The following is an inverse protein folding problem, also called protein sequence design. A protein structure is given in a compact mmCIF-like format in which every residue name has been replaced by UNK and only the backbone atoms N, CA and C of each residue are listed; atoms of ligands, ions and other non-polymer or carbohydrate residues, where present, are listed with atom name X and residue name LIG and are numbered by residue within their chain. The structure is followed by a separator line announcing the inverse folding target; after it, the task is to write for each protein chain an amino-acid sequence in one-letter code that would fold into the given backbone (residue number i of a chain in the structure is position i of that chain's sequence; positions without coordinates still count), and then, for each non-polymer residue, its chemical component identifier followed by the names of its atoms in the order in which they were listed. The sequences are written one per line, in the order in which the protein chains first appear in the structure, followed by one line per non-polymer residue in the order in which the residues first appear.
data_IF_635104840491
#
_entry.id   IF_635104840491
#
_cell.length_a   1.000
_cell.length_b   1.000
_cell.length_c   1.000
_cell.angle_alpha   90.00
_cell.angle_beta   90.00
_cell.angle_gamma   90.00
#
_symmetry.space_group_name_H-M   'P 1'
#
loop_
_entity.id
_entity.type
_entity.pdbx_description
1 polymer ?
#
# COMPACT_ATOMS: atom_id res chain seq x y z
N UNK A 1 30.10 -9.89 -5.25
CA UNK A 1 29.25 -9.34 -5.44
C UNK A 1 28.86 -10.80 -4.70
N UNK A 2 27.15 -11.06 -4.59
CA UNK A 2 26.34 -11.89 -3.84
C UNK A 2 25.46 -13.02 -5.30
N UNK A 3 25.08 -14.02 -5.16
CA UNK A 3 24.18 -14.40 -6.00
C UNK A 3 22.89 -14.10 -5.49
N UNK A 4 22.17 -13.83 -6.24
CA UNK A 4 20.47 -13.14 -5.76
C UNK A 4 19.62 -14.37 -5.00
N UNK A 5 20.13 -15.60 -5.68
CA UNK A 5 19.27 -16.90 -5.13
C UNK A 5 19.23 -17.24 -3.90
N UNK A 6 20.94 -16.76 -3.12
CA UNK A 6 21.80 -16.77 -1.78
C UNK A 6 20.79 -16.01 -1.02
N UNK A 7 20.91 -14.79 -1.27
CA UNK A 7 19.93 -14.26 -0.70
C UNK A 7 19.14 -14.17 -0.40
N UNK A 8 17.73 -14.69 -1.25
CA UNK A 8 16.28 -15.37 -1.16
C UNK A 8 16.45 -16.35 -0.22
N UNK A 9 17.06 -17.48 -0.79
CA UNK A 9 17.13 -18.59 0.07
C UNK A 9 17.34 -18.09 1.75
N UNK A 10 18.00 -17.13 1.94
CA UNK A 10 18.15 -16.99 3.59
C UNK A 10 16.97 -16.23 4.13
N UNK A 11 16.36 -14.89 2.89
CA UNK A 11 15.41 -14.32 3.54
C UNK A 11 14.54 -15.03 3.81
N UNK A 12 14.10 -15.79 2.77
CA UNK A 12 13.06 -16.89 2.30
C UNK A 12 13.08 -17.79 3.98
N UNK A 13 14.10 -18.21 4.40
CA UNK A 13 14.15 -19.21 5.45
C UNK A 13 13.67 -18.27 6.88
N UNK A 14 13.76 -17.39 6.95
CA UNK A 14 13.42 -15.54 7.76
C UNK A 14 12.28 -15.33 7.94
N UNK A 15 11.49 -15.63 6.71
CA UNK A 15 9.57 -15.68 6.55
C UNK A 15 9.69 -14.91 5.70
N UNK A 16 10.73 -13.88 4.44
CA UNK A 16 10.30 -12.85 3.46
C UNK A 16 9.88 -13.68 2.40
N UNK A 17 8.48 -13.67 1.81
CA UNK A 17 8.14 -14.61 0.45
C UNK A 17 7.60 -13.69 -0.49
N UNK A 18 7.75 -11.89 -0.14
CA UNK A 18 6.97 -10.86 -0.97
C UNK A 18 8.09 -10.30 -1.25
N UNK A 19 7.84 -9.49 -2.37
CA UNK A 19 8.85 -8.50 -2.60
C UNK A 19 7.85 -7.18 -3.49
N UNK A 20 8.22 -6.51 -3.33
CA UNK A 20 7.56 -5.24 -4.17
C UNK A 20 8.92 -3.58 -4.31
N UNK A 21 8.69 -3.09 -5.28
CA UNK A 21 9.42 -2.05 -5.54
C UNK A 21 8.89 -1.44 -6.75
N UNK A 22 9.88 -0.84 -7.03
CA UNK A 22 10.21 0.51 -8.38
C UNK A 22 11.88 -0.24 -8.66
N UNK A 23 11.71 -0.85 -9.51
CA UNK A 23 12.99 -0.99 -10.85
C UNK A 23 13.99 -0.30 -10.99
N UNK A 24 15.21 -0.34 -10.49
CA UNK A 24 16.62 0.09 -10.59
C UNK A 24 17.78 -0.21 -11.58
N UNK A 25 18.55 -0.01 -12.08
CA UNK A 25 19.58 -0.86 -12.80
C UNK A 25 20.28 -1.34 -11.85
N UNK A 26 20.65 -1.02 -10.26
CA UNK A 26 21.38 -1.82 -9.55
C UNK A 26 21.02 -2.76 -8.88
N UNK A 27 19.58 -2.88 -8.47
CA UNK A 27 18.90 -3.58 -8.20
C UNK A 27 18.01 -4.92 -9.27
N UNK A 28 18.10 -4.96 -10.52
CA UNK A 28 17.70 -5.34 -11.26
C UNK A 28 17.84 -6.79 -11.94
N UNK A 29 19.29 -7.31 -10.95
CA UNK A 29 19.29 -8.78 -11.35
C UNK A 29 18.22 -9.15 -10.13
N UNK A 30 18.54 -8.73 -8.86
CA UNK A 30 17.77 -9.42 -7.81
C UNK A 30 16.29 -9.67 -8.17
N UNK A 31 15.73 -7.97 -8.41
CA UNK A 31 14.37 -7.89 -9.45
C UNK A 31 13.72 -8.97 -10.25
N UNK A 32 14.77 -9.48 -10.97
CA UNK A 32 14.40 -10.27 -12.38
C UNK A 32 14.53 -11.68 -11.73
N UNK A 33 15.80 -11.87 -10.95
CA UNK A 33 15.87 -13.38 -9.75
C UNK A 33 14.41 -13.24 -9.32
N UNK A 34 13.92 -12.51 -8.34
CA UNK A 34 12.84 -12.73 -7.81
C UNK A 34 11.22 -13.23 -8.47
N UNK A 35 11.48 -12.05 -9.77
CA UNK A 35 9.99 -12.58 -11.01
C UNK A 35 10.11 -14.01 -11.26
N UNK A 36 11.71 -14.25 -11.46
CA UNK A 36 11.60 -16.05 -12.61
C UNK A 36 11.62 -17.22 -10.89
N UNK A 37 11.24 -16.60 -9.80
CA UNK A 37 11.44 -17.60 -8.94
C UNK A 37 10.08 -18.12 -8.85
N UNK A 38 9.26 -19.74 -8.67
CA UNK A 38 7.85 -19.78 -8.65
C UNK A 38 7.49 -19.26 -7.00
N UNK A 39 8.37 -19.81 -6.37
CA UNK A 39 7.97 -19.51 -4.76
C UNK A 39 8.01 -18.10 -4.40
N UNK A 40 8.41 -17.04 -5.31
CA UNK A 40 8.66 -16.01 -4.22
C UNK A 40 7.69 -14.94 -5.49
N UNK A 41 6.55 -14.16 -4.97
CA UNK A 41 6.27 -13.38 -5.72
C UNK A 41 6.56 -11.93 -5.46
N UNK A 42 6.50 -11.15 -6.45
CA UNK A 42 7.13 -9.60 -6.98
C UNK A 42 5.75 -8.97 -7.29
N UNK A 43 5.41 -7.87 -6.60
CA UNK A 43 4.60 -6.84 -6.72
C UNK A 43 5.28 -5.64 -7.25
N UNK A 44 5.24 -5.15 -8.53
CA UNK A 44 5.91 -3.77 -9.05
C UNK A 44 4.69 -2.61 -8.78
N UNK A 45 5.39 -1.54 -7.61
CA UNK A 45 4.36 -0.98 -7.78
C UNK A 45 4.77 0.43 -8.47
N UNK A 46 3.84 1.08 -8.79
CA UNK A 46 4.00 2.55 -9.71
C UNK A 46 4.72 3.90 -9.30
N UNK A 47 4.69 3.33 -7.69
CA UNK A 47 5.78 4.27 -6.61
C UNK A 47 6.00 3.96 -5.40
N UNK A 48 7.01 4.30 -4.83
CA UNK A 48 8.01 3.06 -3.97
C UNK A 48 6.97 4.00 -2.14
N UNK A 49 6.51 4.75 -2.58
CA UNK A 49 5.34 5.10 -1.03
C UNK A 49 4.34 3.49 -1.24
N UNK A 50 3.64 3.51 -2.17
CA UNK A 50 2.80 2.38 -2.59
C UNK A 50 3.53 1.08 -2.24
N UNK A 51 4.76 1.05 -2.78
CA UNK A 51 5.67 -0.28 -2.11
C UNK A 51 5.69 -0.30 -0.67
N UNK A 52 6.23 0.74 -0.36
CA UNK A 52 6.37 0.31 1.43
C UNK A 52 4.69 -0.01 1.96
N UNK A 53 3.60 0.81 1.23
CA UNK A 53 2.40 0.59 1.84
C UNK A 53 1.98 -0.88 1.39
N UNK A 54 1.96 -1.53 0.56
CA UNK A 54 1.87 -2.61 0.34
C UNK A 54 2.67 -3.94 1.42
N UNK A 55 4.26 -3.29 1.44
CA UNK A 55 4.75 -4.25 2.43
C UNK A 55 4.08 -4.40 3.84
N UNK A 56 3.87 -3.23 3.92
CA UNK A 56 3.12 -2.67 5.50
C UNK A 56 1.47 -3.78 5.12
N UNK A 57 1.13 -3.71 4.31
CA UNK A 57 -0.36 -4.38 4.46
C UNK A 57 0.19 -5.80 4.54
N UNK A 58 1.01 -6.48 3.78
CA UNK A 58 1.50 -7.71 3.71
C UNK A 58 1.80 -7.98 5.28
N UNK A 59 2.49 -7.10 5.87
CA UNK A 59 3.01 -7.39 7.03
C UNK A 59 1.89 -7.83 8.23
N UNK A 60 1.04 -6.52 8.00
CA UNK A 60 -0.18 -6.68 8.79
C UNK A 60 -0.99 -8.33 8.96
N UNK A 61 -0.79 -8.32 7.44
CA UNK A 61 -1.46 -9.95 7.35
C UNK A 61 -0.66 -10.78 7.69
N UNK A 62 0.62 -10.85 8.15
CA UNK A 62 1.58 -11.92 8.45
C UNK A 62 2.24 -12.46 7.90
N UNK A 63 2.58 -11.75 6.79
CA UNK A 63 3.77 -12.21 5.49
C UNK A 63 4.74 -11.56 5.10
N UNK A 64 5.73 -11.39 5.72
CA UNK A 64 7.13 -10.31 6.03
C UNK A 64 7.41 -10.19 3.87
N UNK A 65 7.60 -9.14 4.40
CA UNK A 65 8.05 -8.37 2.73
C UNK A 65 8.92 -7.42 3.06
N UNK A 66 9.85 -7.80 1.23
CA UNK A 66 11.35 -6.86 1.13
C UNK A 66 10.84 -5.99 0.18
N UNK A 67 11.17 -4.23 0.18
CA UNK A 67 10.40 -3.64 -0.84
C UNK A 67 12.04 -2.95 -0.86
N UNK A 68 12.30 -2.73 -2.43
CA UNK A 68 13.04 -2.35 -3.19
C UNK A 68 12.97 -1.28 -4.06
N UNK A 69 13.93 -0.55 -3.99
CA UNK A 69 13.78 1.27 -4.45
C UNK A 69 15.22 1.46 -5.02
N UNK A 70 15.86 2.91 -5.50
CA UNK A 70 16.77 3.60 -5.80
C UNK A 70 16.55 4.64 -4.75
N UNK A 71 17.98 5.01 -4.25
CA UNK A 71 17.99 5.78 -3.72
C UNK A 71 17.15 6.71 -3.20
N UNK A 72 16.87 7.62 -4.69
CA UNK A 72 15.73 8.59 -5.31
C UNK A 72 14.30 8.46 -4.93
N UNK A 73 13.94 7.49 -5.09
CA UNK A 73 12.69 6.89 -4.57
C UNK A 73 12.27 6.97 -3.14
N UNK A 74 13.57 7.17 -2.20
CA UNK A 74 13.37 7.19 -0.94
C UNK A 74 11.99 8.97 -0.39
N UNK A 75 12.71 9.58 -1.35
CA UNK A 75 11.70 10.89 -1.02
C UNK A 75 10.54 11.00 -1.22
N UNK A 76 9.69 9.78 -2.02
CA UNK A 76 8.57 9.74 -2.30
C UNK A 76 7.98 8.18 -1.16
N UNK A 77 8.66 7.46 -0.22
CA UNK A 77 8.19 6.72 0.88
C UNK A 77 8.78 7.42 2.25
N UNK A 78 9.40 8.48 2.14
CA UNK A 78 9.16 9.35 3.47
C UNK A 78 7.50 9.56 4.22
N UNK A 79 6.81 9.61 3.12
CA UNK A 79 5.51 9.79 4.28
C UNK A 79 4.90 8.48 4.40
N UNK A 80 5.06 7.47 4.00
CA UNK A 80 4.59 6.12 4.70
C UNK A 80 5.29 6.04 5.40
N UNK A 81 7.03 5.79 5.83
CA UNK A 81 7.80 5.26 6.50
C UNK A 81 7.45 6.26 7.69
N UNK A 82 7.34 7.45 7.69
CA UNK A 82 7.28 8.50 9.14
C UNK A 82 5.85 8.04 9.48
N UNK A 83 4.71 8.63 8.82
CA UNK A 83 3.64 8.64 9.20
C UNK A 83 2.20 7.29 8.91
N UNK A 84 3.24 5.93 8.66
CA UNK A 84 2.08 4.79 8.44
C UNK A 84 3.16 4.08 9.11
N UNK A 85 4.14 3.71 8.80
CA UNK A 85 5.12 2.37 9.37
C UNK A 85 5.88 2.81 11.28
N UNK A 86 6.62 3.93 10.73
CA UNK A 86 6.71 4.42 12.58
C UNK A 86 5.63 4.70 13.24
N UNK A 87 3.95 4.66 13.13
CA UNK A 87 3.70 5.81 13.80
C UNK A 87 2.23 4.31 14.05
N UNK A 88 2.12 3.25 12.94
CA UNK A 88 1.74 1.88 13.77
C UNK A 88 2.33 1.02 14.10
N UNK A 89 3.82 0.86 14.38
CA UNK A 89 4.72 0.47 14.54
C UNK A 89 4.73 -1.18 13.68
N UNK A 90 4.70 -0.95 12.44
CA UNK A 90 4.85 -1.69 11.68
C UNK A 90 5.77 -2.09 10.70
N UNK A 91 6.99 -3.08 11.28
CA UNK A 91 8.30 -3.07 10.87
C UNK A 91 7.98 -3.45 8.89
N UNK A 92 9.21 -2.97 8.40
CA UNK A 92 9.50 -3.67 6.76
C UNK A 92 10.76 -3.35 6.36
N UNK A 93 11.41 -4.69 5.86
CA UNK A 93 12.41 -4.80 5.14
C UNK A 93 12.68 -4.28 3.88
N UNK A 94 13.52 -2.90 3.45
CA UNK A 94 14.12 -2.20 2.54
C UNK A 94 15.36 -2.73 2.29
N UNK A 95 15.54 -2.78 0.98
CA UNK A 95 16.74 -2.80 0.07
C UNK A 95 17.03 -1.55 -0.64
N UNK A 96 17.55 -0.34 -0.64
CA UNK A 96 17.73 0.85 -1.08
C UNK A 96 19.06 0.69 -1.75
N UNK A 97 19.23 1.16 -3.14
CA UNK A 97 20.30 1.03 -4.03
C UNK A 97 20.93 2.82 -3.64
N UNK A 98 22.76 2.70 -3.70
CA UNK A 98 22.98 3.87 -3.53
C UNK A 98 23.72 4.13 -4.94
N UNK A 99 22.93 5.20 -5.75
CA UNK A 99 23.33 5.94 -6.85
C UNK A 99 23.85 7.17 -6.35
N UNK A 100 25.08 7.57 -7.22
CA UNK A 100 25.93 8.90 -6.78
C UNK A 100 26.44 8.53 -5.56
N UNK A 101 27.27 7.34 -5.32
CA UNK A 101 27.98 7.01 -3.92
C UNK A 101 29.35 8.08 -4.03
N UNK A 102 28.87 9.18 -3.02
CA UNK A 102 30.65 9.65 -2.51
C UNK A 102 31.85 9.05 -3.20
N UNK A 103 32.50 9.73 -3.41
CA UNK A 103 34.23 8.70 -4.20
C UNK A 103 33.78 7.97 -4.83
N UNK A 104 32.83 6.94 -5.10
CA UNK A 104 32.01 6.11 -5.90
C UNK A 104 32.70 6.00 -7.15
N UNK A 105 32.16 4.84 -8.25
CA UNK A 105 32.38 5.01 -9.50
C UNK A 105 31.20 6.41 -10.24
N UNK A 106 31.48 6.47 -11.42
CA UNK A 106 30.93 7.99 -11.84
C UNK A 106 29.46 7.42 -12.03
N UNK A 107 28.71 8.36 -11.48
CA UNK A 107 26.56 7.94 -11.97
C UNK A 107 26.64 9.53 -12.64
N UNK A 108 25.07 9.27 -13.49
CA UNK A 108 24.53 10.41 -13.74
C UNK A 108 24.32 11.72 -12.53
N UNK A 109 24.45 12.74 -12.89
CA UNK A 109 24.23 14.03 -12.22
C UNK A 109 23.32 14.11 -10.83
N UNK A 110 22.14 13.73 -11.42
CA UNK A 110 21.01 13.50 -10.63
C UNK A 110 21.09 12.81 -9.32
N UNK A 111 22.20 11.94 -8.97
CA UNK A 111 21.79 10.82 -7.90
C UNK A 111 23.42 11.67 -7.15
N UNK A 112 24.04 12.69 -7.81
CA UNK A 112 25.16 13.59 -6.56
C UNK A 112 24.21 13.82 -5.16
N UNK A 113 23.39 14.58 -5.16
CA UNK A 113 22.80 15.05 -4.02
C UNK A 113 22.16 14.16 -2.91
N UNK A 114 21.36 12.72 -3.55
CA UNK A 114 21.10 11.74 -3.54
C UNK A 114 22.18 10.55 -2.93
N UNK A 115 23.18 10.49 -3.68
CA UNK A 115 24.20 10.14 -3.02
C UNK A 115 25.06 10.42 -1.76
N UNK A 116 25.53 11.63 -1.50
CA UNK A 116 25.35 12.37 -0.59
C UNK A 116 24.74 12.33 1.01
N UNK A 117 23.46 12.17 0.53
CA UNK A 117 22.24 12.04 1.70
C UNK A 117 21.47 10.57 2.07
N UNK A 118 21.99 9.39 1.45
CA UNK A 118 20.91 8.94 1.70
C UNK A 118 21.08 7.89 2.62
N UNK A 119 21.72 8.07 3.62
CA UNK A 119 21.83 7.54 5.03
C UNK A 119 21.55 8.80 5.76
N UNK A 120 22.10 9.68 5.81
CA UNK A 120 21.55 10.75 6.89
C UNK A 120 19.66 10.86 6.38
N UNK A 121 19.58 10.93 5.07
CA UNK A 121 17.56 10.66 4.86
C UNK A 121 16.95 9.47 6.08
N UNK A 122 17.51 8.21 6.25
CA UNK A 122 17.30 7.21 6.95
C UNK A 122 17.75 7.44 8.47
N UNK A 123 18.75 7.75 8.58
CA UNK A 123 18.92 8.62 10.33
C UNK A 123 17.69 9.13 10.54
N UNK A 124 17.11 10.74 9.59
CA UNK A 124 16.25 11.29 9.79
C UNK A 124 15.27 10.84 10.25
N UNK A 125 14.33 9.60 9.02
CA UNK A 125 13.61 9.28 9.39
C UNK A 125 13.07 8.60 10.57
N UNK A 126 14.14 8.17 11.02
CA UNK A 126 14.63 7.79 12.25
C UNK A 126 14.36 5.86 11.76
N UNK A 127 15.03 5.93 10.90
CA UNK A 127 15.25 4.38 10.15
C UNK A 127 16.11 3.87 10.16
N UNK A 128 16.58 2.74 10.66
CA UNK A 128 17.56 1.46 11.19
C UNK A 128 18.32 1.58 9.88
N UNK A 129 19.44 1.34 9.81
CA UNK A 129 20.00 0.72 7.98
C UNK A 129 21.59 0.13 8.71
N UNK A 130 21.81 -1.11 7.97
CA UNK A 130 23.27 -1.03 7.72
C UNK A 130 23.64 -1.68 6.13
N UNK A 131 24.81 -1.56 5.81
CA UNK A 131 25.30 -2.01 4.10
C UNK A 131 24.27 -3.38 4.07
N UNK A 132 23.91 -3.65 2.70
CA UNK A 132 23.74 -4.61 1.99
C UNK A 132 24.84 -5.61 2.00
N UNK A 133 24.66 -6.89 2.02
CA UNK A 133 25.75 -8.24 2.01
C UNK A 133 26.70 -7.89 0.91
N UNK A 134 28.27 -8.14 0.65
CA UNK A 134 28.94 -7.95 -0.60
C UNK A 134 29.36 -9.57 -0.55
N UNK A 135 29.31 -10.46 0.60
CA UNK A 135 29.75 -11.82 0.28
C UNK A 135 28.49 -12.94 0.73
N UNK A 136 28.83 -13.91 0.64
CA UNK A 136 27.75 -15.15 0.93
C UNK A 136 27.44 -15.12 2.13
N UNK A 137 29.01 -15.22 2.94
CA UNK A 137 28.68 -15.25 4.19
C UNK A 137 28.03 -14.24 5.18
N UNK A 138 28.47 -12.94 4.81
CA UNK A 138 27.48 -11.93 5.40
C UNK A 138 26.17 -11.58 5.49
N UNK A 139 25.38 -12.79 4.51
CA UNK A 139 24.29 -12.23 4.08
C UNK A 139 23.16 -13.33 5.50
N UNK A 140 23.74 -14.38 6.07
CA UNK A 140 22.73 -14.54 7.22
C UNK A 140 22.90 -13.50 8.56
N UNK A 141 24.01 -13.51 8.47
CA UNK A 141 24.49 -12.16 9.71
C UNK A 141 23.18 -11.16 9.19
N UNK A 142 23.49 -10.34 8.00
CA UNK A 142 22.81 -9.20 7.71
C UNK A 142 21.31 -9.16 7.99
N UNK A 143 20.62 -10.72 7.37
CA UNK A 143 19.03 -10.91 7.77
C UNK A 143 18.95 -10.83 8.99
N UNK A 144 19.82 -11.68 10.11
CA UNK A 144 19.78 -11.75 11.39
C UNK A 144 19.36 -10.56 11.98
N UNK A 145 20.24 -9.73 11.66
CA UNK A 145 20.53 -8.15 12.24
C UNK A 145 18.67 -7.36 11.76
N UNK A 146 19.08 -7.11 10.52
CA UNK A 146 17.52 -6.60 10.44
C UNK A 146 16.46 -7.57 11.02
N UNK A 147 16.18 -8.63 10.97
CA UNK A 147 14.81 -9.37 11.93
C UNK A 147 14.83 -9.03 13.30
N UNK A 148 16.22 -8.88 13.60
CA UNK A 148 16.30 -9.04 15.41
C UNK A 148 15.60 -7.21 15.39
N UNK A 149 16.10 -6.81 14.87
CA UNK A 149 15.70 -4.91 15.04
C UNK A 149 13.98 -4.64 14.49
N UNK A 150 13.58 -5.16 13.69
CA UNK A 150 12.06 -5.04 12.86
C UNK A 150 11.54 -6.01 13.99
N UNK A 151 12.08 -7.50 14.68
CA UNK A 151 10.87 -7.93 16.31
C UNK A 151 11.13 -7.00 17.39
N UNK A 152 12.03 -6.46 17.29
CA UNK A 152 12.65 -5.67 19.13
C UNK A 152 12.38 -4.68 19.56
N UNK A 153 11.78 -3.32 17.80
CA UNK A 153 11.32 -2.02 17.76
C UNK A 153 9.89 -2.20 17.42
N UNK A 154 9.42 -3.17 16.55
CA UNK A 154 8.27 -2.48 15.53
C UNK A 154 8.63 -1.76 14.32
N UNK A 155 9.86 -1.47 13.79
CA UNK A 155 10.33 -0.17 13.68
C UNK A 155 10.99 -0.87 11.77
N UNK A 156 10.69 -0.11 10.64
CA UNK A 156 11.27 -0.46 9.53
C UNK A 156 12.97 -0.96 9.71
N UNK A 157 13.31 -1.99 9.08
CA UNK A 157 14.82 -1.70 8.63
C UNK A 157 15.62 -1.63 7.02
N UNK A 158 16.35 -1.06 6.98
CA UNK A 158 17.05 -0.81 5.48
C UNK A 158 18.63 -1.25 5.05
N UNK A 159 18.96 -2.26 4.49
CA UNK A 159 19.95 -2.12 3.45
C UNK A 159 20.53 -1.52 2.62
N UNK A 160 21.54 -0.77 2.32
CA UNK A 160 22.05 0.43 1.63
C UNK A 160 22.66 -0.90 0.56
N UNK A 161 22.35 -1.11 -0.54
CA UNK A 161 23.22 -1.88 -1.66
C UNK A 161 23.69 -0.84 -2.69
N UNK A 162 25.32 -1.01 -2.23
CA UNK A 162 26.31 -0.21 -3.71
C UNK A 162 26.24 -0.96 -4.69
N UNK A 163 26.81 0.08 -5.77
CA UNK A 163 26.91 -0.82 -7.13
C UNK A 163 27.55 -2.08 -7.08
N UNK A 164 26.81 -3.21 -8.18
CA UNK A 164 27.89 -4.08 -8.00
C UNK A 164 27.76 -5.21 -7.26
N UNK A 165 26.88 -5.07 -5.97
CA UNK A 165 26.77 -5.62 -4.77
C UNK A 165 26.10 -6.92 -5.21
N UNK A 166 25.23 -7.32 -6.57
CA UNK A 166 24.45 -8.59 -6.56
C UNK A 166 25.02 -9.15 -8.54
N UNK A 167 25.44 -10.36 -8.38
CA UNK A 167 25.53 -10.96 -9.65
C UNK A 167 24.07 -10.74 -10.68
N UNK A 168 24.77 -10.82 -12.49
CA UNK A 168 23.55 -10.36 -13.10
C UNK A 168 22.46 -11.66 -13.78
N UNK A 169 21.44 -11.57 -13.03
CA UNK A 169 19.96 -12.51 -13.91
C UNK A 169 19.91 -11.65 -15.09
N UNK A 170 19.46 -12.76 -15.71
CA UNK A 170 18.95 -12.50 -16.83
C UNK A 170 16.99 -12.75 -16.52
N UNK A 171 16.52 -11.62 -17.25
CA UNK A 171 14.93 -11.98 -16.92
C UNK A 171 14.44 -13.13 -17.94
N UNK A 172 14.16 -14.43 -17.52
CA UNK A 172 13.54 -15.16 -18.42
C UNK A 172 12.13 -15.14 -18.19
N UNK A 173 10.97 -14.64 -17.60
CA UNK A 173 9.85 -15.04 -17.40
C UNK A 173 9.33 -13.55 -18.23
N UNK A 174 7.77 -13.83 -19.14
CA UNK A 174 7.15 -12.65 -19.82
C UNK A 174 6.42 -12.37 -19.20
N UNK A 175 6.13 -11.08 -19.59
CA UNK A 175 5.00 -10.48 -18.83
C UNK A 175 3.84 -11.61 -19.03
N UNK A 176 2.99 -11.27 -18.27
CA UNK A 176 1.52 -11.54 -18.05
C UNK A 176 1.00 -10.56 -18.93
N UNK A 177 0.13 -10.78 -20.12
CA UNK A 177 -0.28 -9.78 -20.95
C UNK A 177 -1.78 -10.16 -21.00
N UNK A 178 -2.49 -9.01 -20.07
CA UNK A 178 -3.62 -9.10 -19.71
C UNK A 178 -5.07 -8.16 -20.77
N UNK A 179 -5.81 -8.83 -21.31
CA UNK A 179 -6.61 -8.22 -22.40
C UNK A 179 -7.05 -7.23 -21.85
N UNK A 180 -7.25 -6.02 -22.48
CA UNK A 180 -8.15 -4.82 -21.81
C UNK A 180 -9.06 -5.28 -22.69
N UNK A 181 -10.08 -4.94 -21.77
CA UNK A 181 -12.04 -5.38 -22.00
C UNK A 181 -12.63 -3.58 -22.25
N UNK A 182 -12.91 -3.56 -23.05
CA UNK A 182 -13.36 -2.48 -24.11
C UNK A 182 -14.35 -2.00 -22.89
N UNK A 183 -14.93 -1.15 -22.04
CA UNK A 183 -15.96 -1.02 -21.18
C UNK A 183 -16.81 -0.21 -21.75
N UNK A 184 -18.00 -0.55 -21.41
CA UNK A 184 -19.68 -0.12 -21.22
C UNK A 184 -19.17 1.13 -20.56
N UNK A 185 -19.73 2.90 -20.98
CA UNK A 185 -19.81 3.56 -20.04
C UNK A 185 -20.86 3.29 -18.94
N UNK A 186 -20.48 3.23 -17.56
CA UNK A 186 -21.49 3.27 -16.73
C UNK A 186 -22.04 4.43 -16.21
N UNK A 187 -23.35 4.22 -16.34
CA UNK A 187 -24.04 4.90 -16.84
C UNK A 187 -24.42 5.64 -15.26
N UNK A 188 -24.33 7.44 -15.26
CA UNK A 188 -24.15 8.20 -14.08
C UNK A 188 -25.98 8.58 -14.17
N UNK A 189 -26.31 8.20 -12.54
CA UNK A 189 -26.92 9.18 -12.17
C UNK A 189 -26.80 10.77 -12.39
N UNK A 190 -27.55 11.42 -12.35
CA UNK A 190 -27.32 13.29 -12.54
C UNK A 190 -28.05 13.90 -11.88
N UNK A 191 -28.20 13.03 -10.79
CA UNK A 191 -29.47 13.91 -9.19
C UNK A 191 -28.63 14.47 -8.40
N UNK A 192 -28.35 15.39 -8.13
CA UNK A 192 -27.36 16.13 -6.88
C UNK A 192 -28.41 16.40 -5.61
N UNK A 193 -29.68 16.71 -5.46
CA UNK A 193 -30.23 17.00 -4.30
C UNK A 193 -30.56 15.82 -3.37
N UNK A 194 -30.33 14.12 -3.92
CA UNK A 194 -30.02 13.80 -2.60
C UNK A 194 -28.96 12.57 -2.25
N UNK A 195 -27.66 13.39 -2.31
CA UNK A 195 -26.28 12.80 -2.17
C UNK A 195 -26.61 12.24 -0.77
N UNK A 196 -26.40 10.74 -0.11
CA UNK A 196 -26.10 10.21 0.87
C UNK A 196 -25.27 11.13 2.04
N UNK A 197 -24.97 11.50 3.08
CA UNK A 197 -23.74 11.56 3.92
C UNK A 197 -22.37 10.61 3.95
N UNK A 198 -21.53 11.07 4.15
CA UNK A 198 -20.17 10.07 4.32
C UNK A 198 -20.64 8.97 5.61
N UNK A 199 -21.20 9.38 6.51
CA UNK A 199 -21.71 8.87 7.78
C UNK A 199 -22.85 7.94 7.43
N UNK A 200 -23.98 8.20 6.54
CA UNK A 200 -24.67 7.15 6.03
C UNK A 200 -24.08 5.89 5.44
N UNK A 201 -23.63 6.42 4.85
CA UNK A 201 -22.36 5.41 3.45
C UNK A 201 -21.57 4.36 4.23
N UNK A 202 -21.12 5.42 5.65
CA UNK A 202 -20.16 3.96 6.43
C UNK A 202 -20.78 3.25 7.39
N UNK A 203 -22.08 3.77 8.04
CA UNK A 203 -22.79 2.98 8.79
C UNK A 203 -23.60 1.74 7.48
N UNK A 204 -23.97 1.64 6.30
CA UNK A 204 -24.07 1.20 5.39
C UNK A 204 -22.93 -0.09 5.35
N UNK A 205 -21.50 0.27 5.02
CA UNK A 205 -20.51 -0.90 4.76
C UNK A 205 -20.67 -1.57 6.63
N UNK A 206 -20.67 -0.73 7.33
CA UNK A 206 -20.67 -1.68 8.55
C UNK A 206 -21.82 -2.69 8.58
N UNK A 207 -23.16 -2.44 8.51
CA UNK A 207 -23.85 -3.14 8.38
C UNK A 207 -23.46 -3.94 7.35
N UNK A 208 -22.92 -4.05 6.08
CA UNK A 208 -22.59 -5.19 5.25
C UNK A 208 -21.60 -6.19 5.68
N UNK A 209 -20.49 -5.92 6.00
CA UNK A 209 -19.02 -6.65 6.40
C UNK A 209 -19.67 -7.28 7.67
N UNK A 210 -18.91 -8.51 7.90
CA UNK A 210 -18.61 -9.76 8.75
C UNK A 210 -17.84 -9.63 9.46
N UNK A 211 -17.41 -9.78 10.59
CA UNK A 211 -16.46 -9.42 12.17
C UNK A 211 -15.08 -10.25 11.01
N UNK A 212 -15.14 -11.38 10.56
CA UNK A 212 -13.87 -12.00 9.88
C UNK A 212 -13.09 -10.74 8.57
N UNK A 213 -14.05 -9.81 7.78
CA UNK A 213 -13.80 -9.24 7.10
C UNK A 213 -12.39 -7.65 7.64
N UNK A 214 -11.62 -7.35 6.85
CA UNK A 214 -10.84 -6.61 7.22
C UNK A 214 -11.29 -5.20 6.63
N UNK A 215 -11.49 -4.15 7.50
CA UNK A 215 -12.17 -2.42 6.82
C UNK A 215 -11.02 -2.24 6.80
N UNK A 216 -10.42 -1.29 6.05
CA UNK A 216 -8.80 -0.05 5.82
C UNK A 216 -9.96 1.24 5.58
N UNK A 217 -9.74 2.22 6.49
CA UNK A 217 -10.39 3.54 6.15
C UNK A 217 -9.23 4.66 5.83
N UNK A 218 -9.24 5.71 4.88
CA UNK A 218 -8.13 6.44 4.86
C UNK A 218 -8.49 7.46 5.63
N UNK A 219 -7.29 8.01 5.72
CA UNK A 219 -7.08 9.17 6.39
C UNK A 219 -8.14 10.07 6.58
N UNK A 220 -8.56 11.27 7.24
CA UNK A 220 -8.94 12.24 7.41
C UNK A 220 -10.20 11.80 8.13
N UNK A 221 -11.45 12.28 8.04
CA UNK A 221 -12.61 12.36 8.37
C UNK A 221 -13.28 11.28 8.13
N UNK A 222 -12.77 10.78 7.35
CA UNK A 222 -13.69 8.56 6.60
C UNK A 222 -13.17 7.98 8.03
N UNK A 223 -11.77 8.00 8.01
CA UNK A 223 -11.48 6.98 9.72
C UNK A 223 -11.94 7.77 10.84
N UNK A 224 -12.00 9.18 10.72
CA UNK A 224 -12.56 9.21 12.10
C UNK A 224 -14.72 9.19 12.57
N UNK A 225 -15.05 9.13 11.51
CA UNK A 225 -16.61 9.03 11.45
C UNK A 225 -16.62 7.11 11.38
N UNK A 226 -15.64 6.48 10.79
CA UNK A 226 -15.88 4.68 10.97
C UNK A 226 -15.62 4.52 12.12
N UNK A 227 -15.00 5.17 12.70
CA UNK A 227 -14.80 4.68 14.53
C UNK A 227 -15.54 5.28 15.37
N UNK A 228 -16.05 6.47 14.86
CA UNK A 228 -17.69 7.22 15.52
C UNK A 228 -19.11 6.65 15.24
N UNK A 229 -18.97 5.83 14.23
CA UNK A 229 -19.92 5.01 13.74
C UNK A 229 -20.57 3.87 14.80
N UNK A 230 -18.37 2.91 15.04
CA UNK A 230 -18.71 1.72 15.39
C UNK A 230 -17.46 1.19 15.51
N UNK A 231 -16.52 1.18 16.70
CA UNK A 231 -15.40 1.18 16.89
C UNK A 231 -15.29 -0.52 17.02
N UNK A 232 -14.74 -0.96 15.96
CA UNK A 232 -14.82 -2.30 15.59
C UNK A 232 -13.20 -2.89 15.51
N UNK A 233 -12.78 -4.39 16.22
CA UNK A 233 -11.89 -4.96 15.95
C UNK A 233 -10.84 -4.78 14.86
N UNK A 234 -11.93 -4.76 13.67
CA UNK A 234 -11.71 -5.50 12.45
C UNK A 234 -11.53 -3.89 11.41
N UNK A 235 -11.27 -3.03 11.96
CA UNK A 235 -11.31 -1.52 11.03
C UNK A 235 -9.94 -0.99 11.68
N UNK A 236 -8.93 -0.56 10.48
CA UNK A 236 -7.58 0.17 10.37
C UNK A 236 -8.18 1.45 10.21
N UNK A 237 -7.89 2.63 10.94
CA UNK A 237 -7.87 4.15 10.62
C UNK A 237 -6.63 4.22 10.45
N UNK A 238 -6.59 4.59 9.05
CA UNK A 238 -4.68 5.01 8.46
C UNK A 238 -4.90 6.84 9.14
N UNK A 239 -4.26 7.01 10.19
CA UNK A 239 -4.34 8.47 10.62
C UNK A 239 -3.05 9.50 9.49
N UNK A 240 -2.16 9.28 8.55
CA UNK A 240 -1.22 9.57 7.76
C UNK A 240 -1.30 8.93 6.63
N UNK A 241 -0.24 9.22 5.95
CA UNK A 241 -0.02 8.50 4.32
C UNK A 241 -1.41 8.35 3.77
N UNK A 242 -1.50 9.90 3.41
CA UNK A 242 -2.95 9.60 2.53
C UNK A 242 -2.52 9.20 1.09
N UNK A 243 -3.30 8.38 0.66
CA UNK A 243 -3.53 7.69 -0.82
C UNK A 243 -2.93 6.15 -0.36
N UNK A 244 -2.30 5.74 0.89
CA UNK A 244 -1.89 4.53 0.79
C UNK A 244 -3.05 3.66 1.32
N UNK A 245 -4.07 3.90 1.63
CA UNK A 245 -5.31 2.93 2.16
C UNK A 245 -5.51 1.81 1.15
N UNK A 246 -5.28 2.02 -0.76
CA UNK A 246 -5.56 0.94 -1.74
C UNK A 246 -4.43 -0.04 -1.20
N UNK A 247 -3.37 1.09 -1.12
CA UNK A 247 -2.20 0.04 -1.34
C UNK A 247 -1.93 -1.20 0.22
N UNK A 248 -2.27 -0.45 0.91
CA UNK A 248 -2.14 -1.55 2.72
C UNK A 248 -3.44 -2.40 1.55
N UNK A 249 -4.49 -2.19 1.54
CA UNK A 249 -5.77 -2.95 1.15
C UNK A 249 -5.20 -4.55 0.27
N UNK A 250 -3.83 -3.85 -0.62
CA UNK A 250 -3.60 -5.36 -1.77
C UNK A 250 -2.29 -5.82 -1.48
N UNK A 251 -1.59 -5.33 -0.51
CA UNK A 251 -0.76 -6.23 0.13
C UNK A 251 -0.94 -7.29 1.34
N UNK A 252 -2.70 -6.16 2.35
CA UNK A 252 -3.03 -7.63 3.02
C UNK A 252 -3.90 -8.33 2.68
N UNK A 253 -4.70 -7.91 1.48
CA UNK A 253 -5.29 -9.12 0.22
C UNK A 253 -4.58 -10.22 -0.11
N UNK A 254 -3.58 -9.82 -0.23
CA UNK A 254 -2.11 -10.66 -0.93
C UNK A 254 -1.99 -11.88 0.34
N UNK A 255 -1.54 -11.22 1.44
CA UNK A 255 -0.98 -11.68 2.39
C UNK A 255 -2.31 -12.79 3.21
N UNK A 256 -3.44 -12.36 2.86
CA UNK A 256 -4.69 -13.25 3.70
C UNK A 256 -5.66 -13.23 2.25
N UNK A 257 -5.71 -14.59 1.94
CA UNK A 257 -6.56 -14.96 0.55
C UNK A 257 -8.12 -15.25 1.41
N UNK A 258 -7.82 -15.75 2.37
CA UNK A 258 -8.83 -15.75 3.36
C UNK A 258 -10.12 -15.41 3.82
N UNK A 259 -9.25 -14.03 3.70
CA UNK A 259 -10.12 -12.57 4.43
C UNK A 259 -10.33 -12.07 3.32
N UNK A 260 -11.58 -11.18 3.48
CA UNK A 260 -11.92 -9.94 2.65
C UNK A 260 -11.71 -8.84 3.04
N UNK A 261 -11.10 -8.16 2.13
CA UNK A 261 -10.15 -6.70 2.87
C UNK A 261 -11.23 -5.51 1.73
N UNK A 262 -11.81 -4.63 2.32
CA UNK A 262 -12.69 -3.54 2.06
C UNK A 262 -11.89 -2.02 2.26
N UNK A 263 -11.18 -1.66 1.11
CA UNK A 263 -10.87 -0.23 1.00
C UNK A 263 -12.16 0.77 1.11
N UNK A 264 -12.00 1.77 2.32
CA UNK A 264 -12.69 2.78 2.54
C UNK A 264 -12.03 4.11 2.16
N UNK A 265 -11.96 4.59 0.87
CA UNK A 265 -10.68 5.75 -0.09
C UNK A 265 -11.79 6.91 0.19
N UNK A 266 -11.37 8.06 -0.34
CA UNK A 266 -11.98 9.58 0.08
C UNK A 266 -10.92 9.67 -1.74
N UNK A 267 -11.94 10.84 -2.91
CA UNK A 267 -11.53 11.13 -3.77
C UNK A 267 -9.83 11.87 -4.13
N UNK A 268 -9.63 12.62 -2.51
CA UNK A 268 -8.75 13.56 -2.67
C UNK A 268 -7.36 12.35 -1.91
N UNK A 269 -8.03 11.05 -1.81
CA UNK A 269 -6.58 10.69 -1.49
C UNK A 269 -6.72 9.54 -2.09
N UNK A 270 -7.35 9.04 -2.75
CA UNK A 270 -7.40 8.47 -4.31
C UNK A 270 -6.41 9.30 -5.46
N UNK A 271 -6.75 10.83 -5.71
CA UNK A 271 -5.78 11.32 -6.77
C UNK A 271 -5.03 11.36 -6.18
N UNK A 272 -4.29 11.65 -4.77
CA UNK A 272 -2.49 11.80 -4.39
C UNK A 272 -1.97 10.73 -5.02
N UNK A 273 -2.60 8.97 -5.03
CA UNK A 273 -1.63 7.84 -5.61
C UNK A 273 -2.24 6.91 -6.72
N UNK A 274 -3.09 8.04 -7.38
CA UNK A 274 -3.45 7.47 -9.14
C UNK A 274 -3.24 6.31 -9.37
N UNK A 275 -1.90 6.19 -9.37
CA UNK A 275 -1.17 5.33 -10.13
C UNK A 275 -0.71 3.70 -9.37
N UNK A 276 -1.92 3.51 -8.11
CA UNK A 276 -2.00 2.50 -7.59
C UNK A 276 -3.03 1.54 -8.01
N UNK A 277 -3.88 2.59 -8.32
CA UNK A 277 -4.99 1.81 -8.80
C UNK A 277 -4.82 1.02 -10.44
N UNK A 278 -3.79 1.40 -10.92
CA UNK A 278 -3.42 0.34 -12.22
C UNK A 278 -2.43 -0.73 -11.17
N UNK A 279 -1.89 -0.77 -10.51
CA UNK A 279 -1.23 -2.07 -9.66
C UNK A 279 -2.19 -2.65 -9.05
N UNK A 280 -2.97 -2.13 -8.31
CA UNK A 280 -3.98 -3.06 -7.83
C UNK A 280 -5.14 -3.97 -9.12
N UNK A 281 -5.07 -2.80 -10.27
CA UNK A 281 -6.40 -3.83 -11.37
C UNK A 281 -4.91 -5.10 -11.91
N UNK A 282 -3.64 -4.54 -12.43
CA UNK A 282 -2.89 -5.70 -12.54
C UNK A 282 -2.82 -6.56 -11.58
N UNK A 283 -2.45 -6.60 -10.39
CA UNK A 283 -2.35 -7.71 -9.33
C UNK A 283 -3.83 -8.62 -9.65
N UNK A 284 -5.04 -8.03 -9.28
CA UNK A 284 -6.28 -8.33 -9.43
C UNK A 284 -6.86 -9.08 -8.10
N UNK A 285 -6.09 -9.06 -7.17
CA UNK A 285 -6.51 -9.46 -5.93
C UNK A 285 -8.13 -10.16 -5.84
N UNK A 286 -8.72 -11.02 -6.01
CA UNK A 286 -10.00 -11.46 -5.62
C UNK A 286 -11.34 -11.54 -4.54
N UNK A 287 -10.17 -11.30 -3.83
CA UNK A 287 -10.90 -10.50 -2.19
C UNK A 287 -10.94 -9.38 -1.69
N UNK A 288 -11.04 -8.50 -2.56
CA UNK A 288 -11.10 -7.10 -2.27
C UNK A 288 -11.43 -6.24 -2.71
N UNK A 289 -12.90 -5.67 -2.06
CA UNK A 289 -13.33 -4.37 -2.64
C UNK A 289 -13.13 -2.93 -2.08
N UNK A 290 -12.85 -2.05 -3.11
CA UNK A 290 -12.45 -0.92 -2.97
C UNK A 290 -13.88 0.07 -2.87
N UNK A 291 -14.17 1.28 -1.95
CA UNK A 291 -15.27 1.80 -2.00
C UNK A 291 -14.72 3.25 -1.97
N UNK A 292 -14.90 3.95 -2.90
CA UNK A 292 -14.62 5.13 -3.17
C UNK A 292 -16.03 6.39 -2.58
N UNK A 293 -15.39 7.12 -1.55
CA UNK A 293 -16.51 7.55 -0.82
C UNK A 293 -16.25 9.11 -1.42
N UNK A 294 -16.81 9.98 -2.21
CA UNK A 294 -16.13 10.89 -3.20
C UNK A 294 -17.58 12.73 -2.56
N UNK A 295 -16.68 13.24 -2.05
CA UNK A 295 -17.68 14.75 -2.13
C UNK A 295 -16.69 15.43 -2.53
N UNK A 296 -16.23 15.75 -3.43
CA UNK A 296 -15.15 16.83 -3.85
C UNK A 296 -14.74 17.43 -3.15
N UNK A 297 -14.12 17.11 -1.88
CA UNK A 297 -13.39 18.53 -1.08
C UNK A 297 -12.67 17.81 -0.21
N UNK A 298 -11.83 18.71 0.26
CA UNK A 298 -10.91 17.94 1.13
C UNK A 298 -11.53 18.73 2.55
N UNK A 299 -12.57 18.39 3.17
CA UNK A 299 -13.03 18.63 4.06
C UNK A 299 -12.38 18.46 5.49
N UNK A 300 -11.64 18.02 5.74
CA UNK A 300 -10.44 17.87 6.95
C UNK A 300 -9.67 18.72 7.31
N UNK A 301 -9.27 19.76 5.87
CA UNK A 301 -8.67 20.89 5.86
C UNK A 301 -9.11 22.38 5.18
N UNK A 302 -10.29 22.22 5.19
CA UNK A 302 -11.14 23.79 5.20
C UNK A 302 -12.07 23.28 3.97
N UNK A 303 -12.68 22.11 3.88
CA UNK A 303 -13.32 22.53 2.19
C UNK A 303 -12.70 22.81 1.09
N UNK A 304 -11.69 22.50 1.23
CA UNK A 304 -11.20 23.51 -0.57
C UNK A 304 -11.38 22.05 -1.83
N UNK A 305 -11.90 22.35 -2.86
CA UNK A 305 -12.30 21.40 -3.95
C UNK A 305 -11.41 20.61 -4.55
N UNK A 306 -11.45 19.48 -4.51
CA UNK A 306 -10.61 18.15 -5.27
C UNK A 306 -10.98 18.75 -6.53
N UNK A 307 -9.75 17.96 -7.20
CA UNK A 307 -10.33 17.90 -8.85
C UNK A 307 -11.15 16.89 -9.46
N UNK A 308 -11.89 16.27 -8.50
CA UNK A 308 -12.88 15.15 -8.71
C UNK A 308 -14.18 15.45 -9.26
N UNK A 309 -14.61 16.75 -9.08
CA UNK A 309 -15.58 16.76 -10.00
C UNK A 309 -15.48 16.96 -11.12
N UNK A 310 -14.29 17.13 -11.90
CA UNK A 310 -14.19 17.16 -13.14
C UNK A 310 -13.80 16.37 -14.01
N UNK A 311 -14.04 14.74 -13.19
CA UNK A 311 -13.29 13.35 -13.07
C UNK A 311 -14.45 12.42 -13.11
N UNK A 312 -13.99 11.37 -14.10
CA UNK A 312 -14.85 10.14 -13.94
C UNK A 312 -14.13 9.38 -12.89
N UNK A 313 -13.95 8.86 -11.88
CA UNK A 313 -13.28 8.46 -11.35
C UNK A 313 -13.46 6.57 -11.70
N UNK A 314 -14.59 6.48 -11.43
CA UNK A 314 -15.41 5.09 -12.03
C UNK A 314 -14.33 4.53 -12.81
N UNK A 315 -14.28 5.25 -14.44
CA UNK A 315 -13.92 5.30 -15.40
C UNK A 315 -12.38 5.24 -15.58
N UNK A 316 -11.48 6.06 -14.86
CA UNK A 316 -10.67 5.82 -14.63
C UNK A 316 -10.25 4.61 -13.90
N UNK A 317 -10.88 4.24 -12.84
CA UNK A 317 -10.36 2.81 -12.15
C UNK A 317 -10.51 1.64 -13.05
N UNK A 318 -11.63 1.90 -14.02
CA UNK A 318 -11.99 0.68 -15.25
C UNK A 318 -10.67 1.08 -16.04
N UNK A 319 -10.29 1.85 -16.53
CA UNK A 319 -9.36 2.10 -17.74
C UNK A 319 -8.04 1.76 -17.27
N UNK A 320 -7.83 1.72 -16.15
CA UNK A 320 -6.59 1.08 -15.11
C UNK A 320 -6.47 -0.38 -14.98
N UNK A 321 -8.15 -0.97 -15.51
CA UNK A 321 -8.32 -2.66 -15.75
C UNK A 321 -8.98 -3.06 -14.24
N UNK A 322 -9.51 -2.26 -13.75
CA UNK A 322 -10.55 -2.88 -12.86
C UNK A 322 -12.02 -3.24 -14.04
N UNK A 323 -12.20 -4.81 -13.81
CA UNK A 323 -13.44 -5.31 -14.31
C UNK A 323 -14.69 -5.57 -14.42
N UNK A 324 -14.44 -4.78 -12.34
CA UNK A 324 -15.94 -4.97 -11.72
C UNK A 324 -16.46 -3.48 -10.95
N UNK A 325 -16.39 -2.65 -11.96
CA UNK A 325 -17.02 -1.03 -11.69
C UNK A 325 -18.00 -0.91 -11.78
N UNK A 326 -18.73 -0.01 -10.84
CA UNK A 326 -19.90 0.59 -10.34
C UNK A 326 -20.14 2.06 -9.86
N UNK A 327 -21.22 2.59 -10.00
CA UNK A 327 -21.28 4.06 -9.92
C UNK A 327 -22.64 3.99 -9.51
N UNK A 328 -22.72 4.64 -8.08
CA UNK A 328 -24.09 4.23 -7.33
C UNK A 328 -24.73 5.27 -6.69
N UNK A 329 -25.88 5.65 -6.08
CA UNK A 329 -26.27 6.72 -5.76
C UNK A 329 -27.25 7.11 -4.26
N UNK A 330 -26.95 5.62 -4.27
CA UNK A 330 -27.75 4.82 -2.95
C UNK A 330 -26.93 4.52 -1.70
N UNK A 331 -27.42 4.68 -0.61
CA UNK A 331 -26.50 3.40 0.63
C UNK A 331 -26.99 2.15 0.32
N UNK A 332 -28.32 2.16 0.00
CA UNK A 332 -28.73 0.91 -0.23
C UNK A 332 -28.33 -0.31 -1.04
N UNK A 333 -27.51 0.71 -2.46
CA UNK A 333 -26.71 0.39 -3.51
C UNK A 333 -25.29 -0.28 -2.97
N UNK A 334 -24.79 0.59 -2.17
CA UNK A 334 -23.66 0.49 -1.63
C UNK A 334 -23.54 -0.43 -0.70
N UNK A 335 -24.94 -0.38 0.44
CA UNK A 335 -24.69 -2.14 1.24
C UNK A 335 -25.12 -3.62 0.61
N UNK A 336 -25.88 -3.42 -0.39
CA UNK A 336 -25.63 -4.29 -1.37
C UNK A 336 -24.61 -5.01 -1.68
N UNK A 337 -23.87 -3.72 -2.91
CA UNK A 337 -22.29 -3.81 -3.26
C UNK A 337 -21.65 -4.75 -2.74
N UNK A 338 -21.21 -3.92 -1.04
CA UNK A 338 -20.10 -4.36 -0.52
C UNK A 338 -20.88 -6.06 0.11
N UNK A 339 -22.15 -6.15 0.80
CA UNK A 339 -22.73 -7.47 1.22
C UNK A 339 -22.54 -8.41 0.16
N UNK A 340 -22.42 -8.54 -0.93
CA UNK A 340 -22.10 -9.07 -2.19
C UNK A 340 -20.92 -10.03 -1.74
N UNK A 341 -20.71 -11.33 -1.75
CA UNK A 341 -19.29 -11.90 -1.49
C UNK A 341 -18.60 -12.24 -3.05
N UNK A 342 -19.12 -11.93 -3.94
CA UNK A 342 -18.78 -12.69 -5.05
C UNK A 342 -17.08 -12.34 -5.58
N UNK A 343 -16.02 -13.37 -5.70
CA UNK A 343 -14.77 -13.33 -5.83
C UNK A 343 -14.56 -11.92 -7.08
N UNK A 344 -13.60 -11.54 -6.73
CA UNK A 344 -12.57 -10.40 -7.65
C UNK A 344 -12.68 -9.18 -7.64
N UNK A 345 -11.71 -8.43 -8.01
CA UNK A 345 -11.39 -7.18 -7.43
C UNK A 345 -12.39 -6.45 -7.94
N UNK A 346 -13.29 -5.17 -6.81
CA UNK A 346 -14.20 -4.44 -7.40
C UNK A 346 -14.01 -3.17 -6.87
N UNK A 347 -14.73 -2.21 -7.42
CA UNK A 347 -14.77 -1.01 -7.38
C UNK A 347 -15.99 -0.02 -7.31
N UNK A 348 -16.30 0.33 -6.35
CA UNK A 348 -17.75 1.19 -6.33
C UNK A 348 -17.42 2.65 -6.32
N UNK A 349 -18.04 3.43 -6.62
CA UNK A 349 -17.86 4.92 -6.60
C UNK A 349 -19.19 5.32 -6.23
N UNK A 350 -19.67 5.81 -4.67
CA UNK A 350 -20.37 6.54 -4.48
C UNK A 350 -20.54 8.33 -4.21
N UNK A 351 -21.07 8.97 -4.97
CA UNK A 351 -21.19 10.70 -4.14
C UNK A 351 -21.57 10.65 -3.52
N UNK A 352 -20.78 11.66 -2.53
CA UNK A 352 -21.60 11.78 -1.09
C UNK A 352 -21.43 12.99 -0.98
N UNK A 353 -22.75 13.94 0.01
CA UNK A 353 -22.67 15.14 0.26
C UNK A 353 -21.52 15.58 1.24
N UNK A 354 -20.92 17.26 0.98
CA UNK A 354 -20.33 18.09 1.99
C UNK A 354 -21.56 17.76 3.60
N UNK A 355 -20.37 17.79 4.42
CA UNK A 355 -20.43 17.61 6.41
C UNK A 355 -20.43 16.68 6.69
N UNK A 356 -19.77 17.19 8.21
CA UNK A 356 -19.12 16.25 9.24
C UNK A 356 -20.07 16.39 10.56
N UNK A 357 -20.19 15.54 11.36
CA UNK A 357 -20.97 15.64 12.12
C UNK A 357 -19.88 16.75 13.50
N UNK A 358 -21.33 17.29 13.74
CA UNK A 358 -20.25 18.26 14.73
C UNK A 358 -19.48 18.57 15.75
N UNK A 359 -20.45 17.04 16.35
CA UNK A 359 -19.35 16.46 17.91
C UNK A 359 -18.53 15.60 17.07
N UNK A 360 -18.08 15.41 16.27
CA UNK A 360 -16.93 14.14 15.74
C UNK A 360 -15.88 13.80 16.74
N UNK A 361 -15.84 12.42 16.99
CA UNK A 361 -14.46 12.76 17.96
C UNK A 361 -13.22 11.98 17.51
N UNK A 362 -12.03 12.01 17.90
CA UNK A 362 -10.92 11.50 17.78
C UNK A 362 -11.21 10.21 18.15
N UNK A 363 -10.45 9.27 16.99
CA UNK A 363 -10.16 7.86 17.73
C UNK A 363 -9.29 7.87 19.25
N UNK A 364 -10.10 7.20 20.22
CA UNK A 364 -8.85 7.00 21.78
C UNK A 364 -8.42 6.23 21.83
N UNK A 365 -8.41 5.22 20.44
CA UNK A 365 -7.71 4.00 20.34
C UNK A 365 -6.11 4.59 19.70
N UNK A 366 -4.89 3.85 19.84
CA UNK A 366 -3.97 4.68 19.10
C UNK A 366 -3.36 3.71 18.11
N UNK A 367 -2.64 4.37 16.97
CA UNK A 367 -2.47 3.37 15.63
C UNK A 367 -1.98 2.05 16.28
N UNK A 368 -1.03 1.99 17.41
CA UNK A 368 -0.30 0.45 17.36
C UNK A 368 -1.43 -0.30 18.24
N UNK A 369 -2.14 -0.03 18.85
CA UNK A 369 -3.16 -0.70 19.13
C UNK A 369 -4.48 -0.94 18.23
N UNK A 370 -4.93 -0.26 17.16
CA UNK A 370 -5.59 -0.59 16.24
C UNK A 370 -4.73 -1.36 15.24
N UNK A 371 -3.44 -1.39 14.92
CA UNK A 371 -2.55 -2.58 14.29
C UNK A 371 -2.68 -4.00 15.25
N UNK A 372 -2.77 -4.11 16.34
CA UNK A 372 -2.74 -5.01 17.03
C UNK A 372 -3.72 -5.71 17.21
N UNK A 373 -5.30 -5.09 17.13
CA UNK A 373 -6.41 -5.38 16.96
C UNK A 373 -6.56 -6.29 15.34
N UNK A 374 -6.34 -5.86 14.49
CA UNK A 374 -6.12 -6.17 13.42
C UNK A 374 -5.41 -7.80 13.25
N UNK A 375 -3.95 -7.52 13.70
CA UNK A 375 -3.34 -8.82 13.78
C UNK A 375 -4.11 -9.90 14.70
N UNK A 376 -4.87 -9.68 15.93
CA UNK A 376 -5.93 -10.03 16.23
C UNK A 376 -6.77 -11.08 16.01
N UNK A 377 -7.54 -9.84 14.63
CA UNK A 377 -8.59 -11.03 14.27
C UNK A 377 -8.37 -11.50 13.05
N UNK A 378 -6.70 -11.62 12.94
CA UNK A 378 -6.63 -12.38 11.41
C UNK A 378 -5.82 -13.50 12.02
N UNK A 379 -5.70 -13.89 13.56
CA UNK A 379 -5.03 -14.72 13.90
C UNK A 379 -6.17 -15.81 14.48
N UNK A 380 -7.23 -15.26 14.35
CA UNK A 380 -9.16 -16.29 13.91
C UNK A 380 -9.28 -17.07 12.87
#
# INVERSE_FOLDING_TARGET
MIDAKSFCDVAKAAGFSMYTGVPCSYVKPFINYVIDAPDLTYIGATNEGDAVAIATGAELGGKRAIVMMQNSGLGNAVSPLTSLNAVFRIPVLMIVTLRGEPGGPADEPQHELMGAITTKMLETMNVAWDWFPQAAADIGPAIEKAVAHMRDTNLPFCLVMKKDSVEAHKLKTKPAVRAFEEVKPVQTSTSTSTRPSRHEALKAVQRAVEPRDIVIATTGFTGRELYACDDRHNQLYVVGSMGCASSIGLGLAWARPDRRVIVLDGDGAMLMRLGALATLAYEAPPNLVHVLLDNEAHESTGGQSTVAHSMDLAGVAHSCGYVNVSKIDTVAELEAFVGDKKPGLRFVHLKTRHGVPEDLPRPKVTPQAVAGRIREVLAQ
#
